data_IF_618904019368
#
_entry.id   IF_618904019368
#
_cell.length_a   1.000
_cell.length_b   1.000
_cell.length_c   1.000
_cell.angle_alpha   90.00
_cell.angle_beta   90.00
_cell.angle_gamma   90.00
#
_symmetry.space_group_name_H-M   'P 1'
#
loop_
_entity.id
_entity.type
_entity.pdbx_description
1 polymer ?
#
# COMPACT_ATOMS: atom_id res chain seq x y z
N UNK A 1 10.31 -12.50 8.10
CA UNK A 1 9.45 -11.25 7.57
C UNK A 1 10.41 -10.87 7.18
N UNK A 2 9.79 -9.91 5.66
CA UNK A 2 10.63 -8.70 5.15
C UNK A 2 9.79 -7.86 4.58
N UNK A 3 9.70 -6.51 5.34
CA UNK A 3 9.44 -5.22 5.74
C UNK A 3 10.08 -4.27 4.45
N UNK A 4 11.35 -4.59 4.15
CA UNK A 4 12.01 -3.41 3.89
C UNK A 4 11.10 -3.08 2.02
N UNK A 5 11.30 -1.89 1.57
CA UNK A 5 10.59 -2.08 0.39
C UNK A 5 12.05 -1.82 -0.74
N UNK A 6 11.09 -2.14 -1.43
CA UNK A 6 12.94 -2.01 -3.21
C UNK A 6 13.57 -2.56 -2.99
N UNK A 7 13.49 -4.07 -2.27
CA UNK A 7 14.43 -5.19 -2.87
C UNK A 7 13.93 -6.14 -3.48
N UNK A 8 12.68 -5.99 -4.37
CA UNK A 8 12.43 -6.68 -5.24
C UNK A 8 12.97 -7.81 -5.99
N UNK A 9 14.71 -6.81 -6.56
CA UNK A 9 15.12 -7.66 -7.72
C UNK A 9 16.40 -8.59 -6.81
N UNK A 10 16.11 -8.42 -5.16
CA UNK A 10 16.84 -9.63 -4.58
C UNK A 10 16.09 -11.24 -4.09
N UNK A 11 14.88 -11.15 -4.73
CA UNK A 11 13.47 -12.10 -4.19
C UNK A 11 14.11 -13.39 -4.84
N UNK A 12 15.28 -13.57 -6.34
CA UNK A 12 15.39 -14.87 -6.80
C UNK A 12 16.46 -15.07 -5.56
N UNK A 13 17.08 -14.64 -5.20
CA UNK A 13 18.58 -14.93 -4.22
C UNK A 13 17.66 -15.41 -3.31
N UNK A 14 16.83 -14.92 -2.77
CA UNK A 14 16.62 -15.17 -1.59
C UNK A 14 15.55 -16.55 -1.33
N UNK A 15 15.34 -16.65 -2.80
CA UNK A 15 13.99 -17.88 -2.89
C UNK A 15 15.74 -18.95 -3.17
N UNK A 16 16.50 -18.77 -3.63
CA UNK A 16 17.56 -19.67 -3.88
C UNK A 16 18.16 -20.08 -2.31
N UNK A 17 18.13 -18.96 -1.93
CA UNK A 17 19.00 -19.70 -0.42
C UNK A 17 18.46 -20.12 0.42
N UNK A 18 16.65 -20.34 0.27
CA UNK A 18 15.81 -20.85 1.59
C UNK A 18 15.54 -22.40 0.03
N UNK A 19 15.46 -23.00 -0.52
CA UNK A 19 15.54 -24.14 -1.44
C UNK A 19 15.79 -25.39 -0.79
N UNK A 20 15.11 -26.00 -0.57
CA UNK A 20 15.20 -27.29 0.26
C UNK A 20 15.13 -27.15 1.91
N UNK A 21 14.57 -25.99 2.47
CA UNK A 21 13.89 -25.75 3.42
C UNK A 21 12.54 -25.63 3.93
N UNK A 22 12.26 -26.19 5.39
CA UNK A 22 11.00 -25.64 5.66
C UNK A 22 10.99 -24.53 6.19
N UNK A 23 11.70 -23.32 5.74
CA UNK A 23 11.36 -21.81 6.19
C UNK A 23 10.57 -21.33 5.29
N UNK A 24 9.49 -20.54 6.02
CA UNK A 24 8.50 -19.71 4.76
C UNK A 24 8.76 -18.51 5.43
N UNK A 25 8.88 -17.37 4.53
CA UNK A 25 8.84 -16.18 4.21
C UNK A 25 7.50 -15.43 3.74
N UNK A 26 6.83 -14.51 4.68
CA UNK A 26 6.16 -13.57 4.32
C UNK A 26 7.13 -12.40 4.25
N UNK A 27 6.82 -12.17 2.69
CA UNK A 27 7.21 -10.57 2.39
C UNK A 27 5.91 -9.55 2.52
N UNK A 28 6.05 -7.94 2.82
CA UNK A 28 4.78 -7.83 2.91
C UNK A 28 5.57 -6.12 3.26
N UNK A 29 5.04 -4.90 2.64
CA UNK A 29 5.19 -3.23 2.50
C UNK A 29 4.81 -2.93 3.54
N UNK A 30 3.88 -3.23 4.62
CA UNK A 30 3.33 -3.27 5.73
C UNK A 30 2.21 -4.29 6.21
N UNK A 31 2.94 -4.94 7.43
CA UNK A 31 2.48 -6.19 8.26
C UNK A 31 1.30 -5.73 9.28
N UNK A 32 0.39 -4.28 9.29
CA UNK A 32 -0.40 -3.88 10.08
C UNK A 32 -1.46 -4.34 9.62
N UNK A 33 -2.57 -5.41 10.31
CA UNK A 33 -3.60 -5.97 10.19
C UNK A 33 -4.63 -4.63 9.27
N UNK A 34 -4.90 -3.41 10.22
CA UNK A 34 -5.86 -2.74 9.65
C UNK A 34 -5.74 -2.31 8.54
N UNK A 35 -4.51 -1.82 8.04
CA UNK A 35 -4.10 -1.76 6.69
C UNK A 35 -4.14 -2.66 5.78
N UNK A 36 -3.93 -3.79 6.17
CA UNK A 36 -4.32 -5.07 4.43
C UNK A 36 -5.98 -4.85 4.61
N UNK A 37 -6.60 -5.04 5.89
CA UNK A 37 -8.27 -4.62 6.23
C UNK A 37 -8.91 -3.68 5.07
N UNK A 38 -8.25 -2.43 5.33
CA UNK A 38 -8.29 -1.35 4.75
C UNK A 38 -8.14 -0.99 3.02
N UNK A 39 -7.13 -2.15 2.90
CA UNK A 39 -6.90 -2.30 1.07
C UNK A 39 -8.52 -3.00 0.90
N UNK A 40 -8.35 -4.27 1.23
CA UNK A 40 -9.75 -4.83 0.99
C UNK A 40 -11.25 -4.10 0.79
N UNK A 41 -11.61 -3.72 1.49
CA UNK A 41 -12.88 -2.71 2.19
C UNK A 41 -12.48 -2.06 1.30
N UNK A 42 -11.25 -0.82 0.85
CA UNK A 42 -11.24 0.38 -0.28
C UNK A 42 -11.36 -0.68 -1.73
N UNK A 43 -11.06 -1.56 -1.67
CA UNK A 43 -11.20 -2.25 -3.08
C UNK A 43 -12.46 -2.50 -3.59
N UNK A 44 -13.30 -3.18 -2.59
CA UNK A 44 -14.39 -3.83 -2.34
C UNK A 44 -15.28 -2.48 -2.70
N UNK A 45 -15.27 -1.26 -2.24
CA UNK A 45 -15.87 -0.33 -1.71
C UNK A 45 -15.90 0.59 -3.41
N UNK A 46 -14.92 0.42 -3.76
CA UNK A 46 -14.32 0.94 -5.26
C UNK A 46 -15.29 0.24 -6.71
N UNK A 47 -15.39 -0.54 -6.36
CA UNK A 47 -15.78 -1.68 -7.47
C UNK A 47 -17.47 -1.32 -7.32
N UNK A 48 -18.46 -1.22 -6.29
CA UNK A 48 -19.56 -0.66 -5.77
C UNK A 48 -19.79 0.99 -6.32
N UNK A 49 -19.05 1.77 -6.04
CA UNK A 49 -19.36 3.31 -6.27
C UNK A 49 -18.94 3.64 -7.89
N UNK A 50 -17.42 2.90 -8.28
CA UNK A 50 -17.20 3.62 -9.42
C UNK A 50 -18.25 3.08 -10.30
N UNK A 51 -19.06 2.19 -10.46
CA UNK A 51 -20.35 1.72 -11.01
C UNK A 51 -21.31 2.53 -11.48
N UNK A 52 -21.24 3.39 -10.01
CA UNK A 52 -22.37 4.20 -9.31
C UNK A 52 -22.22 5.51 -10.38
N UNK A 53 -20.82 5.90 -10.86
CA UNK A 53 -20.52 7.26 -11.24
C UNK A 53 -19.38 8.41 -10.18
N UNK A 54 -19.19 7.72 -8.82
CA UNK A 54 -18.45 8.00 -8.20
C UNK A 54 -17.23 8.31 -8.18
N UNK A 55 -16.25 9.48 -8.20
CA UNK A 55 -14.93 9.33 -8.56
C UNK A 55 -14.16 8.96 -6.89
N UNK A 56 -12.83 8.23 -7.14
CA UNK A 56 -11.98 8.09 -6.32
C UNK A 56 -10.97 9.01 -6.35
N UNK A 57 -10.57 9.57 -4.96
CA UNK A 57 -9.29 10.11 -4.99
C UNK A 57 -8.62 9.79 -3.38
N UNK A 58 -7.78 10.11 -3.11
CA UNK A 58 -6.92 9.31 -1.98
C UNK A 58 -6.20 10.25 -1.27
N UNK A 59 -6.54 10.43 0.36
CA UNK A 59 -5.46 11.52 0.79
C UNK A 59 -4.67 10.78 1.53
N UNK A 60 -3.48 11.22 2.18
CA UNK A 60 -2.48 10.80 3.28
C UNK A 60 -1.44 11.34 3.66
N UNK A 61 -1.27 11.38 4.94
CA UNK A 61 -0.57 12.99 5.75
C UNK A 61 0.19 11.88 6.73
N UNK A 62 1.46 12.63 6.93
CA UNK A 62 2.49 11.93 7.20
C UNK A 62 3.36 13.11 8.40
N UNK A 63 4.14 12.94 9.00
CA UNK A 63 5.32 13.55 9.84
C UNK A 63 6.47 14.40 8.95
N UNK A 64 6.94 15.47 8.68
CA UNK A 64 7.13 16.30 8.27
C UNK A 64 8.62 15.73 7.42
N UNK A 65 9.45 15.04 8.50
CA UNK A 65 10.54 14.12 7.99
C UNK A 65 10.25 13.53 6.86
N UNK A 66 9.22 12.89 6.44
CA UNK A 66 8.80 12.14 5.06
C UNK A 66 9.54 12.14 3.99
N UNK A 67 10.52 11.42 3.35
CA UNK A 67 11.26 11.95 1.98
C UNK A 67 9.65 11.28 1.25
N UNK A 68 9.56 10.21 1.17
CA UNK A 68 9.00 9.64 -0.10
C UNK A 68 7.20 10.18 -0.26
N UNK A 69 7.00 10.80 -0.81
CA UNK A 69 5.63 10.99 -1.40
C UNK A 69 5.14 10.99 -3.14
N UNK A 70 3.40 10.26 -3.02
CA UNK A 70 3.09 9.43 -2.14
C UNK A 70 3.40 8.36 -1.17
N UNK A 71 3.22 7.82 0.03
CA UNK A 71 4.06 6.75 0.78
C UNK A 71 3.50 5.30 0.07
N UNK A 72 4.08 4.52 0.38
CA UNK A 72 4.04 3.37 -0.01
C UNK A 72 2.66 2.29 0.11
N UNK A 73 1.93 2.95 1.60
CA UNK A 73 0.52 2.44 1.80
C UNK A 73 -0.49 2.97 0.46
N UNK A 74 0.00 4.30 0.63
CA UNK A 74 -1.03 5.11 -0.52
C UNK A 74 -0.91 4.36 -2.21
N UNK A 75 0.27 4.00 -2.33
CA UNK A 75 0.30 3.28 -3.64
C UNK A 75 0.01 2.46 -4.17
N UNK A 76 -0.24 1.10 -2.35
CA UNK A 76 -0.94 0.33 -2.64
C UNK A 76 -1.99 0.27 -2.65
N UNK A 77 -3.33 1.18 -2.15
CA UNK A 77 -4.20 1.69 -2.01
C UNK A 77 -4.88 2.14 -3.53
N UNK A 78 -4.08 3.44 -4.04
CA UNK A 78 -4.39 3.30 -5.55
C UNK A 78 -3.88 2.09 -6.17
N UNK A 79 -3.54 1.45 -6.25
CA UNK A 79 -3.44 0.40 -6.94
C UNK A 79 -4.64 -0.82 -7.25
N UNK A 80 -4.99 -0.73 -5.48
CA UNK A 80 -6.26 -1.42 -5.16
C UNK A 80 -7.26 -1.15 -5.99
N UNK A 81 -7.81 -0.16 -5.67
CA UNK A 81 -8.58 1.53 -6.09
C UNK A 81 -9.01 0.79 -7.74
N UNK A 82 -7.75 1.11 -8.27
CA UNK A 82 -7.57 1.31 -10.09
C UNK A 82 -8.08 -0.11 -10.37
N UNK A 83 -8.41 -0.89 -9.73
CA UNK A 83 -8.77 -2.46 -10.50
C UNK A 83 -10.41 -2.19 -10.82
N UNK A 84 -11.09 -0.96 -10.12
CA UNK A 84 -12.49 -0.80 -10.34
C UNK A 84 -12.69 -0.01 -11.76
N UNK A 85 -11.60 0.09 -12.58
CA UNK A 85 -11.35 0.96 -13.54
C UNK A 85 -11.71 2.18 -13.77
N UNK A 86 -11.74 3.20 -12.62
CA UNK A 86 -11.36 4.39 -12.50
C UNK A 86 -9.80 5.10 -12.25
N UNK A 87 -9.34 6.57 -12.91
CA UNK A 87 -8.29 6.64 -12.68
C UNK A 87 -8.45 7.27 -10.79
N UNK A 88 -7.25 7.08 -9.90
CA UNK A 88 -7.48 7.81 -8.79
C UNK A 88 -6.46 8.77 -8.27
N UNK A 89 -6.70 10.02 -8.03
CA UNK A 89 -5.80 11.15 -7.47
C UNK A 89 -5.47 11.06 -5.89
N UNK A 90 -4.43 11.25 -6.06
CA UNK A 90 -3.51 11.51 -4.75
C UNK A 90 -2.77 12.43 -3.87
N UNK A 91 -3.15 12.79 -2.90
CA UNK A 91 -3.33 13.99 -2.34
C UNK A 91 -2.09 13.34 -1.14
N UNK A 92 -1.05 14.52 -0.81
CA UNK A 92 -0.10 14.45 -0.11
C UNK A 92 0.51 14.97 1.58
N UNK A 93 0.19 15.05 2.66
CA UNK A 93 0.81 16.23 3.36
C UNK A 93 1.83 15.36 4.41
N UNK A 94 2.80 16.61 4.24
CA UNK A 94 3.97 16.35 5.07
C UNK A 94 4.16 17.72 6.52
N UNK A 95 3.56 17.02 7.49
CA UNK A 95 3.43 18.47 8.60
C UNK A 95 3.63 17.97 10.15
N UNK A 96 4.43 18.45 10.59
CA UNK A 96 4.84 18.15 12.60
C UNK A 96 5.21 16.92 12.40
N UNK A 97 4.47 16.13 13.28
CA UNK A 97 4.92 14.85 13.73
C UNK A 97 3.38 13.88 13.07
N UNK A 98 2.85 13.91 12.74
CA UNK A 98 1.45 12.71 12.24
C UNK A 98 1.88 11.68 11.82
N UNK A 99 1.50 10.51 12.34
CA UNK A 99 1.89 8.74 12.68
C UNK A 99 2.65 8.92 10.94
N UNK A 100 0.65 9.14 10.59
CA UNK A 100 0.73 8.45 8.98
C UNK A 100 -1.03 8.18 9.28
N UNK A 101 -1.87 8.89 8.30
CA UNK A 101 -2.97 8.45 8.38
C UNK A 101 -3.62 8.44 6.80
N UNK A 102 -4.27 7.47 6.43
CA UNK A 102 -4.88 7.53 4.94
C UNK A 102 -6.11 7.76 5.04
N UNK A 103 -7.31 8.39 3.85
CA UNK A 103 -8.51 8.37 3.57
C UNK A 103 -8.54 8.18 2.27
#
# INVERSE_FOLDING_TARGET
MIGTTGWHDEEPAVRDALAGTTVGVLAAPNFAIGVNLFLAIAEQSAHLLVARGFAPWIHEAHHAAKKDAPSGTAVGLRRVVERAGAAVDVSSTRAGHIPGTHT
#
